data_IF_464620866700
#
_entry.id   IF_464620866700
#
_cell.length_a   1.000
_cell.length_b   1.000
_cell.length_c   1.000
_cell.angle_alpha   90.00
_cell.angle_beta   90.00
_cell.angle_gamma   90.00
#
_symmetry.space_group_name_H-M   'P 1'
#
loop_
_entity.id
_entity.type
_entity.pdbx_description
1 polymer ?
#
# COMPACT_ATOMS: atom_id res chain seq x y z
N UNK A 1 1.10 16.13 -14.15
CA UNK A 1 1.13 15.12 -12.72
C UNK A 1 0.07 15.12 -11.79
N UNK A 2 -1.02 14.59 -11.93
CA UNK A 2 -2.27 14.64 -10.87
C UNK A 2 -1.29 14.19 -9.57
N UNK A 3 -2.12 14.82 -8.47
CA UNK A 3 -2.24 13.51 -7.01
C UNK A 3 -3.27 12.73 -7.41
N UNK A 4 -3.86 12.90 -8.28
CA UNK A 4 -4.51 11.11 -8.48
C UNK A 4 -3.68 9.96 -8.95
N UNK A 5 -2.91 10.52 -9.86
CA UNK A 5 -2.42 9.23 -10.61
C UNK A 5 -1.28 9.06 -9.83
N UNK A 6 -0.55 9.81 -8.72
CA UNK A 6 0.12 9.69 -7.88
C UNK A 6 -0.96 8.42 -6.58
N UNK A 7 -2.06 9.19 -5.84
CA UNK A 7 -2.37 8.10 -5.52
C UNK A 7 -3.06 6.54 -6.35
N UNK A 8 -2.99 6.59 -7.53
CA UNK A 8 -3.27 5.31 -8.46
C UNK A 8 -2.50 4.27 -8.71
N UNK A 9 -0.44 5.23 -8.53
CA UNK A 9 0.24 4.15 -8.51
C UNK A 9 0.46 3.63 -7.04
N UNK A 10 0.48 4.50 -5.96
CA UNK A 10 0.89 3.76 -4.50
C UNK A 10 -0.10 2.80 -4.23
N UNK A 11 -1.85 2.98 -4.20
CA UNK A 11 -2.69 1.89 -4.52
C UNK A 11 -1.74 0.48 -5.17
N UNK A 12 -1.64 0.87 -6.71
CA UNK A 12 -1.57 -0.67 -7.87
C UNK A 12 0.30 -1.03 -6.40
N UNK A 13 0.97 0.27 -5.84
CA UNK A 13 1.91 -0.49 -5.23
C UNK A 13 1.34 -1.24 -4.21
N UNK A 14 0.68 -1.05 -3.24
CA UNK A 14 -0.10 -1.65 -2.18
C UNK A 14 -0.73 -2.88 -2.89
N UNK A 15 -1.64 -3.45 -3.15
CA UNK A 15 -1.81 -4.63 -4.28
C UNK A 15 -1.13 -5.40 -4.33
N UNK A 16 0.03 -4.73 -5.06
CA UNK A 16 1.08 -5.79 -5.41
C UNK A 16 1.70 -6.59 -3.95
N UNK A 17 2.14 -5.43 -3.33
CA UNK A 17 2.77 -5.99 -1.69
C UNK A 17 1.77 -6.94 -0.66
N UNK A 18 0.51 -6.58 -0.97
CA UNK A 18 -0.41 -7.52 -0.44
C UNK A 18 -0.18 -8.88 -1.24
N UNK A 19 -0.11 -8.97 -2.41
CA UNK A 19 -0.17 -10.28 -3.09
C UNK A 19 1.02 -10.75 -2.57
N UNK A 20 2.07 -10.18 -2.55
CA UNK A 20 3.17 -10.97 -2.44
C UNK A 20 3.58 -11.39 -0.58
N UNK A 21 2.94 -10.53 0.21
CA UNK A 21 2.47 -11.19 1.61
C UNK A 21 1.79 -12.09 1.97
N UNK A 22 0.56 -12.55 0.61
CA UNK A 22 -0.34 -13.50 0.57
C UNK A 22 0.55 -14.90 0.00
N UNK A 23 1.15 -14.66 -0.99
CA UNK A 23 1.95 -15.60 -1.40
C UNK A 23 3.24 -16.07 -0.21
N UNK A 24 3.78 -15.24 0.21
CA UNK A 24 4.76 -15.24 0.86
C UNK A 24 4.02 -16.18 2.29
N UNK A 25 3.14 -16.03 2.74
CA UNK A 25 2.02 -16.18 4.17
C UNK A 25 1.62 -17.95 3.68
N UNK A 26 1.01 -17.80 2.87
CA UNK A 26 0.80 -19.25 2.03
C UNK A 26 1.77 -20.47 1.72
N UNK A 27 3.12 -19.97 1.80
CA UNK A 27 4.66 -21.08 1.71
C UNK A 27 4.96 -21.29 2.98
N UNK A 28 4.35 -22.42 3.55
CA UNK A 28 4.85 -22.91 5.21
C UNK A 28 6.56 -22.85 5.45
N UNK A 29 7.18 -22.98 3.88
CA UNK A 29 8.83 -22.55 4.53
C UNK A 29 9.06 -21.29 4.25
N UNK A 30 8.18 -20.31 3.92
CA UNK A 30 8.35 -18.67 4.00
C UNK A 30 8.77 -18.09 5.22
N UNK A 31 10.39 -17.43 5.06
CA UNK A 31 10.94 -17.43 6.44
C UNK A 31 9.68 -15.85 6.63
N UNK A 32 9.34 -16.07 8.15
CA UNK A 32 8.80 -15.07 8.98
C UNK A 32 9.18 -13.62 8.97
N UNK A 33 10.13 -13.87 8.90
CA UNK A 33 11.32 -12.41 8.42
C UNK A 33 10.38 -11.33 7.05
N UNK A 34 10.58 -12.47 6.14
CA UNK A 34 9.88 -11.80 5.13
C UNK A 34 8.71 -10.95 5.30
N UNK A 35 7.87 -12.06 5.53
CA UNK A 35 6.47 -11.64 5.73
C UNK A 35 6.42 -9.99 6.83
N UNK A 36 7.05 -10.27 7.50
CA UNK A 36 7.32 -9.03 8.69
C UNK A 36 7.71 -7.79 7.58
N UNK A 37 8.69 -7.99 7.27
CA UNK A 37 9.09 -6.55 6.24
C UNK A 37 8.28 -6.55 5.18
N UNK A 38 7.48 -7.45 5.14
CA UNK A 38 6.24 -7.15 3.51
C UNK A 38 4.97 -6.26 4.33
N UNK A 39 4.95 -6.36 5.56
CA UNK A 39 3.67 -5.99 6.08
C UNK A 39 3.94 -4.80 6.98
N UNK A 40 5.69 -4.47 7.29
CA UNK A 40 5.62 -3.14 7.73
C UNK A 40 6.22 -2.08 6.49
N UNK A 41 6.43 -2.22 5.12
CA UNK A 41 6.42 -1.90 3.79
C UNK A 41 5.05 -1.63 3.62
N UNK A 42 4.04 -2.47 3.61
CA UNK A 42 2.36 -2.31 3.66
C UNK A 42 1.91 -1.27 4.25
N UNK A 43 2.24 -1.07 5.59
CA UNK A 43 1.97 -0.32 6.71
C UNK A 43 2.73 0.82 6.26
N UNK A 44 3.72 1.44 5.83
CA UNK A 44 4.45 2.42 5.31
C UNK A 44 3.49 3.54 4.33
N UNK A 45 3.18 2.50 3.59
CA UNK A 45 2.78 2.43 1.95
C UNK A 45 1.39 3.13 1.68
N UNK A 46 0.06 2.10 3.27
CA UNK A 46 -0.89 2.77 3.70
C UNK A 46 -0.44 4.28 4.06
N UNK A 47 -0.01 4.20 5.17
CA UNK A 47 0.18 5.58 5.39
C UNK A 47 0.69 6.99 4.04
N UNK A 48 1.50 6.76 3.61
CA UNK A 48 1.24 7.14 2.51
C UNK A 48 0.53 7.33 1.53
N UNK A 49 -0.28 6.63 1.36
CA UNK A 49 -1.97 6.80 0.85
C UNK A 49 -2.89 7.52 1.30
N UNK A 50 -2.74 7.34 2.54
CA UNK A 50 -3.64 8.16 3.36
C UNK A 50 -3.45 9.67 3.32
N UNK A 51 -2.22 10.74 3.79
CA UNK A 51 -1.54 11.47 3.70
C UNK A 51 -1.93 11.95 2.08
N UNK A 52 -1.77 11.06 1.27
CA UNK A 52 -2.18 11.85 -0.52
C UNK A 52 -3.64 12.01 -0.21
N UNK A 53 -4.54 11.02 -0.04
CA UNK A 53 -5.89 10.94 0.53
C UNK A 53 -6.26 12.55 1.26
N UNK A 54 -5.36 12.90 2.15
CA UNK A 54 -5.83 13.58 3.17
C UNK A 54 -5.42 15.21 2.23
N UNK A 55 -4.46 15.16 1.51
CA UNK A 55 -3.74 16.33 0.59
C UNK A 55 -4.66 16.29 -0.82
N UNK A 56 -5.24 15.55 -1.06
CA UNK A 56 -6.19 15.61 -2.07
C UNK A 56 -7.91 16.28 -1.50
N UNK A 57 -7.77 17.37 -1.72
CA UNK A 57 -9.50 18.18 -1.32
C UNK A 57 -10.23 17.39 -2.05
N UNK A 58 -11.23 16.64 -0.91
CA UNK A 58 -12.23 16.24 -1.60
C UNK A 58 -13.37 17.24 -1.94
N UNK A 59 -13.69 17.10 -3.26
CA UNK A 59 -15.08 18.76 -3.70
C UNK A 59 -15.79 18.23 -2.56
N UNK A 60 -15.82 19.25 -1.71
CA UNK A 60 -16.83 19.47 -0.80
C UNK A 60 -18.02 20.03 -1.80
N UNK A 61 -19.43 19.24 -2.21
CA UNK A 61 -19.85 19.77 -2.36
C UNK A 61 -20.78 20.56 -1.59
N UNK A 62 -20.91 21.68 -1.72
CA UNK A 62 -21.39 22.91 -1.25
C UNK A 62 -22.37 23.83 -2.38
#
# INVERSE_FOLDING_TARGET
MSLQTHLAELERKHRQLEEAISQAAARPSSDTLDVVELKRKKLLLKEEIERVKLTIPKPTLH
#
